data_IF_463456480078
#
_entry.id   IF_463456480078
#
_cell.length_a   1.000
_cell.length_b   1.000
_cell.length_c   1.000
_cell.angle_alpha   90.00
_cell.angle_beta   90.00
_cell.angle_gamma   90.00
#
_symmetry.space_group_name_H-M   'P 1'
#
loop_
_entity.id
_entity.type
_entity.pdbx_description
1 polymer ?
#
# COMPACT_ATOMS: atom_id res chain seq x y z
N UNK A 1 -29.51 68.59 -8.14
CA UNK A 1 -28.74 67.48 -8.83
C UNK A 1 -27.71 66.68 -8.22
N UNK A 2 -29.07 64.56 -8.13
CA UNK A 2 -28.80 64.25 -7.54
C UNK A 2 -28.26 62.81 -8.13
N UNK A 3 -26.68 63.00 -7.15
CA UNK A 3 -26.22 62.24 -7.85
C UNK A 3 -26.33 60.62 -6.84
N UNK A 4 -26.83 59.96 -8.38
CA UNK A 4 -27.49 58.74 -8.02
C UNK A 4 -26.47 57.86 -7.71
N UNK A 5 -26.21 57.03 -6.62
CA UNK A 5 -25.41 55.54 -6.40
C UNK A 5 -25.38 54.80 -7.37
N UNK A 6 -24.85 54.58 -8.32
CA UNK A 6 -25.00 53.54 -8.78
C UNK A 6 -24.41 52.13 -8.65
N UNK A 7 -25.39 51.42 -8.31
CA UNK A 7 -25.11 49.67 -8.39
C UNK A 7 -24.42 49.28 -9.13
N UNK A 8 -23.45 48.36 -8.62
CA UNK A 8 -22.53 47.85 -9.39
C UNK A 8 -22.82 46.39 -9.12
N UNK A 9 -23.50 46.10 -10.64
CA UNK A 9 -23.95 44.44 -10.76
C UNK A 9 -22.82 43.79 -10.75
N UNK A 10 -22.69 42.24 -9.89
CA UNK A 10 -21.77 41.50 -9.78
C UNK A 10 -21.91 40.99 -11.06
N UNK A 11 -20.01 41.06 -11.50
CA UNK A 11 -19.53 40.59 -12.70
C UNK A 11 -19.52 38.97 -12.48
N UNK A 12 -20.59 38.21 -12.85
CA UNK A 12 -19.77 36.67 -13.37
C UNK A 12 -18.53 36.55 -13.99
N UNK A 13 -17.66 35.67 -13.01
CA UNK A 13 -16.34 35.57 -13.94
C UNK A 13 -17.02 34.63 -15.18
N UNK A 14 -16.15 35.11 -16.25
CA UNK A 14 -16.48 33.98 -17.40
C UNK A 14 -15.71 32.63 -17.50
N UNK A 15 -16.49 31.67 -17.41
CA UNK A 15 -16.23 30.24 -17.33
C UNK A 15 -14.95 29.97 -17.88
N UNK A 16 -13.98 30.91 -18.33
CA UNK A 16 -12.36 30.53 -19.19
C UNK A 16 -11.81 30.89 -18.06
N UNK A 17 -11.41 31.27 -17.18
CA UNK A 17 -10.39 32.04 -16.18
C UNK A 17 -10.13 30.78 -14.93
N UNK A 18 -8.59 30.04 -15.99
CA UNK A 18 -8.31 28.79 -15.29
C UNK A 18 -7.42 29.80 -13.64
N UNK A 19 -8.01 30.16 -12.78
CA UNK A 19 -8.01 30.94 -11.55
C UNK A 19 -9.12 29.66 -10.44
N UNK A 20 -9.12 28.62 -10.48
CA UNK A 20 -9.73 27.58 -9.75
C UNK A 20 -9.36 27.68 -8.02
N UNK A 21 -7.67 28.15 -7.99
CA UNK A 21 -7.06 28.18 -6.69
C UNK A 21 -7.82 28.80 -5.74
N UNK A 22 -8.24 30.40 -6.43
CA UNK A 22 -9.05 31.51 -5.61
C UNK A 22 -10.63 31.03 -5.21
N UNK A 23 -11.21 29.91 -5.33
CA UNK A 23 -12.45 29.71 -5.31
C UNK A 23 -12.70 29.85 -3.68
N UNK A 24 -13.26 30.66 -2.96
CA UNK A 24 -13.54 29.80 -1.41
C UNK A 24 -14.99 29.26 -1.53
N UNK A 25 -14.90 28.76 -1.19
CA UNK A 25 -15.96 27.35 -0.94
C UNK A 25 -16.80 27.54 0.06
N UNK A 26 -17.81 27.93 0.40
CA UNK A 26 -19.12 27.90 0.79
C UNK A 26 -18.77 26.26 1.85
N UNK A 27 -19.75 26.54 3.29
CA UNK A 27 -19.51 25.80 4.11
C UNK A 27 -20.55 24.52 3.63
N UNK A 28 -21.52 24.07 2.85
CA UNK A 28 -21.94 23.30 1.86
C UNK A 28 -20.96 21.97 0.51
N UNK A 29 -20.34 23.38 -0.28
CA UNK A 29 -19.73 22.81 -0.70
C UNK A 29 -18.16 21.93 -0.50
N UNK A 30 -17.86 23.00 0.69
CA UNK A 30 -16.65 21.93 1.66
C UNK A 30 -16.81 20.43 2.06
N UNK A 31 -18.26 20.29 2.71
CA UNK A 31 -18.59 19.46 2.73
C UNK A 31 -18.81 18.20 1.64
N UNK A 32 -19.40 18.90 0.70
CA UNK A 32 -19.22 18.00 -0.76
C UNK A 32 -17.81 17.38 -0.73
N UNK A 33 -17.10 18.32 -0.74
CA UNK A 33 -15.88 18.00 -1.53
C UNK A 33 -14.79 17.14 -0.59
N UNK A 34 -15.08 16.94 1.15
CA UNK A 34 -14.61 16.35 1.79
C UNK A 34 -15.54 15.05 1.51
N UNK A 35 -16.87 14.57 1.31
CA UNK A 35 -17.47 13.98 1.21
C UNK A 35 -17.14 12.95 -0.42
N UNK A 36 -16.95 14.04 -1.40
CA UNK A 36 -16.18 13.39 -2.76
C UNK A 36 -15.16 12.47 -2.62
N UNK A 37 -13.81 13.56 -1.75
CA UNK A 37 -12.99 12.89 -1.73
C UNK A 37 -12.74 11.90 -0.98
N UNK A 38 -13.55 11.04 0.45
CA UNK A 38 -13.71 10.29 1.39
C UNK A 38 -14.12 8.73 0.30
N UNK A 39 -15.22 9.03 -0.58
CA UNK A 39 -15.58 8.37 -1.16
C UNK A 39 -14.69 7.72 -2.39
N UNK A 40 -13.61 8.50 -3.08
CA UNK A 40 -12.79 8.49 -3.77
C UNK A 40 -11.88 7.29 -3.05
N UNK A 41 -11.44 7.82 -1.87
CA UNK A 41 -10.48 7.13 -1.64
C UNK A 41 -10.96 5.50 -0.95
N UNK A 42 -12.13 5.28 -0.73
CA UNK A 42 -12.74 4.28 -0.37
C UNK A 42 -12.71 3.26 -1.12
N UNK A 43 -12.74 3.69 -2.91
CA UNK A 43 -13.05 2.88 -3.79
C UNK A 43 -11.29 2.39 -3.91
N UNK A 44 -10.23 3.29 -4.13
CA UNK A 44 -9.14 3.18 -4.47
C UNK A 44 -8.08 2.24 -3.47
N UNK A 45 -8.32 2.39 -1.96
CA UNK A 45 -7.90 1.60 -1.33
C UNK A 45 -8.57 0.38 -1.43
N UNK A 46 -9.37 -0.20 -1.65
CA UNK A 46 -10.62 -1.62 -2.09
C UNK A 46 -9.16 -1.80 -3.14
N UNK A 47 -9.43 -1.30 -4.47
CA UNK A 47 -8.27 -1.79 -5.68
C UNK A 47 -6.92 -2.10 -5.05
N UNK A 48 -6.35 -1.08 -4.66
CA UNK A 48 -4.52 -1.26 -3.57
C UNK A 48 -5.05 -2.28 -3.11
N UNK A 49 -5.55 -2.81 -2.33
CA UNK A 49 -5.83 -4.51 -1.19
C UNK A 49 -6.11 -4.83 -2.02
N UNK A 50 -6.90 -5.31 -2.76
CA UNK A 50 -7.13 -6.18 -3.78
C UNK A 50 -5.77 -6.14 -4.33
N UNK A 51 -4.88 -5.27 -5.17
CA UNK A 51 -3.91 -5.31 -6.04
C UNK A 51 -2.61 -6.35 -4.94
N UNK A 52 -2.77 -5.55 -4.05
CA UNK A 52 -1.38 -6.22 -2.95
C UNK A 52 -1.86 -7.85 -2.40
N UNK A 53 -3.21 -8.12 -2.25
CA UNK A 53 -3.51 -9.28 -2.21
C UNK A 53 -3.25 -10.14 -3.45
N UNK A 54 -3.41 -10.35 -4.44
CA UNK A 54 -2.77 -10.41 -5.57
C UNK A 54 -1.42 -10.94 -5.60
N UNK A 55 -0.53 -10.11 -5.32
CA UNK A 55 0.64 -10.24 -5.08
C UNK A 55 1.12 -11.16 -4.07
N UNK A 56 0.90 -10.92 -3.06
CA UNK A 56 1.02 -11.56 -1.73
C UNK A 56 0.35 -13.13 -2.22
N UNK A 57 0.26 -13.15 -2.77
CA UNK A 57 -0.67 -14.36 -3.21
C UNK A 57 -0.25 -15.21 -4.13
N UNK A 58 0.38 -14.31 -5.11
CA UNK A 58 1.23 -14.78 -6.03
C UNK A 58 2.71 -14.85 -5.74
N UNK A 59 3.41 -14.10 -4.55
CA UNK A 59 4.61 -14.78 -4.22
C UNK A 59 4.43 -16.13 -3.45
N UNK A 60 3.43 -16.04 -2.77
CA UNK A 60 3.07 -17.23 -1.81
C UNK A 60 3.32 -18.33 -3.21
N UNK A 61 2.70 -18.38 -4.10
CA UNK A 61 3.03 -19.66 -4.88
C UNK A 61 3.87 -19.91 -5.57
N UNK A 62 4.43 -18.71 -5.92
CA UNK A 62 5.89 -19.22 -6.19
C UNK A 62 7.00 -19.62 -5.45
N UNK A 63 6.87 -19.29 -3.68
CA UNK A 63 7.80 -20.13 -2.87
C UNK A 63 6.85 -21.44 -2.65
N UNK A 64 5.15 -21.45 -2.67
CA UNK A 64 5.58 -23.35 -2.85
C UNK A 64 5.91 -23.87 -3.78
N UNK A 65 6.27 -23.18 -5.29
CA UNK A 65 6.81 -24.06 -6.16
C UNK A 65 8.23 -24.74 -6.02
N UNK A 66 9.21 -23.60 -5.57
CA UNK A 66 10.43 -23.55 -4.78
C UNK A 66 10.48 -25.44 -4.39
N UNK A 67 9.64 -25.52 -3.43
CA UNK A 67 9.63 -26.68 -2.81
C UNK A 67 9.79 -28.21 -3.89
N UNK A 68 9.47 -27.49 -5.03
CA UNK A 68 10.07 -28.92 -6.37
C UNK A 68 11.47 -28.16 -7.10
N UNK A 69 10.85 -26.77 -7.49
CA UNK A 69 12.13 -26.42 -8.20
C UNK A 69 11.48 -24.68 -8.03
N UNK A 70 13.31 -24.27 -7.74
CA UNK A 70 13.58 -22.85 -7.42
C UNK A 70 13.03 -22.16 -9.38
N UNK A 71 12.06 -21.09 -9.00
CA UNK A 71 11.18 -20.77 -10.11
C UNK A 71 11.86 -19.72 -11.01
N UNK A 72 13.27 -19.02 -9.85
CA UNK A 72 14.22 -18.12 -10.48
C UNK A 72 15.21 -19.11 -11.37
N UNK A 73 15.55 -19.99 -10.78
CA UNK A 73 16.68 -20.58 -11.56
C UNK A 73 16.45 -21.63 -12.72
N UNK A 74 14.88 -21.47 -13.06
CA UNK A 74 13.96 -21.83 -14.65
C UNK A 74 14.48 -21.20 -15.57
N UNK A 75 14.51 -19.29 -14.84
CA UNK A 75 15.00 -18.64 -15.92
C UNK A 75 16.75 -18.59 -16.17
N UNK A 76 17.12 -18.76 -15.13
CA UNK A 76 18.79 -18.11 -14.44
C UNK A 76 19.62 -19.31 -14.48
N UNK A 77 19.54 -20.36 -15.01
CA UNK A 77 20.50 -21.61 -14.52
C UNK A 77 21.46 -21.13 -13.80
N UNK A 78 21.91 -22.13 -12.51
CA UNK A 78 22.85 -22.37 -12.10
C UNK A 78 23.71 -22.92 -12.84
N UNK A 79 25.30 -22.75 -12.93
CA UNK A 79 26.09 -24.12 -13.76
C UNK A 79 27.12 -24.51 -12.99
N UNK A 80 27.15 -24.19 -11.88
CA UNK A 80 27.61 -24.77 -10.48
C UNK A 80 27.05 -25.53 -9.96
N UNK A 81 28.05 -26.71 -9.28
CA UNK A 81 27.67 -27.87 -8.36
C UNK A 81 27.10 -27.45 -7.10
N UNK A 82 27.38 -25.86 -6.63
CA UNK A 82 27.02 -25.92 -5.59
C UNK A 82 25.81 -26.31 -5.16
N UNK A 83 25.79 -26.63 -3.52
CA UNK A 83 24.81 -26.73 -2.61
C UNK A 83 23.80 -26.23 -2.32
N UNK A 84 22.86 -25.73 -2.34
CA UNK A 84 21.56 -24.86 -2.14
C UNK A 84 22.30 -24.46 -0.63
N UNK A 85 21.43 -23.41 -0.30
CA UNK A 85 21.54 -22.66 1.73
C UNK A 85 21.11 -24.29 2.09
N UNK A 86 21.27 -24.19 3.21
CA UNK A 86 20.92 -25.53 4.19
C UNK A 86 19.49 -25.15 4.61
N UNK A 87 19.00 -26.24 4.97
CA UNK A 87 17.56 -26.24 5.09
C UNK A 87 16.40 -25.21 4.46
N UNK A 88 16.72 -25.51 2.91
CA UNK A 88 15.71 -24.69 1.73
C UNK A 88 14.24 -24.68 2.81
N UNK A 89 13.63 -25.80 2.65
CA UNK A 89 12.43 -26.11 3.21
C UNK A 89 12.05 -25.36 4.12
N UNK A 90 12.73 -24.94 5.51
CA UNK A 90 13.10 -24.14 6.74
C UNK A 90 12.31 -22.88 6.14
N UNK A 91 13.25 -22.21 5.15
CA UNK A 91 13.10 -20.76 5.26
C UNK A 91 12.09 -20.75 3.91
N UNK A 92 11.33 -21.78 3.51
CA UNK A 92 10.27 -21.61 2.29
C UNK A 92 9.13 -21.55 3.28
N UNK A 93 9.33 -22.41 4.38
CA UNK A 93 8.12 -22.71 5.10
C UNK A 93 7.89 -21.16 6.21
N UNK A 94 9.35 -20.46 6.94
CA UNK A 94 9.29 -18.83 7.23
C UNK A 94 8.82 -17.94 6.17
N UNK A 95 9.16 -17.59 4.81
CA UNK A 95 8.54 -17.22 3.86
C UNK A 95 7.20 -17.27 3.56
N UNK A 96 6.66 -18.28 3.44
CA UNK A 96 5.08 -18.80 3.61
C UNK A 96 4.04 -18.05 4.98
N UNK A 97 5.12 -18.14 6.24
CA UNK A 97 4.14 -17.58 7.93
C UNK A 97 4.03 -16.37 7.20
N UNK A 98 5.13 -15.61 6.79
CA UNK A 98 5.62 -14.35 6.30
C UNK A 98 4.53 -13.43 5.48
N UNK A 99 4.33 -14.50 4.66
CA UNK A 99 2.93 -13.94 3.38
C UNK A 99 1.74 -14.48 4.63
N UNK A 100 1.63 -14.75 5.13
CA UNK A 100 -0.10 -15.42 6.07
C UNK A 100 -0.18 -14.18 6.54
N UNK A 101 0.96 -13.99 7.49
CA UNK A 101 0.78 -12.35 7.89
C UNK A 101 0.56 -11.53 7.68
N UNK A 102 1.07 -11.18 6.38
CA UNK A 102 0.96 -10.06 5.46
C UNK A 102 -0.89 -10.05 5.30
N UNK A 103 -1.13 -11.19 4.84
CA UNK A 103 -2.38 -11.55 4.21
C UNK A 103 -3.50 -10.93 5.42
N UNK A 104 -2.87 -11.24 6.67
CA UNK A 104 -3.68 -11.00 7.81
C UNK A 104 -4.13 -8.89 7.64
N UNK A 105 -2.65 -8.55 7.56
CA UNK A 105 -2.76 -6.89 7.37
C UNK A 105 -3.46 -6.50 6.31
N UNK A 106 -3.70 -7.16 4.90
CA UNK A 106 -4.87 -7.41 3.90
C UNK A 106 -6.54 -7.15 4.12
N UNK A 107 -7.00 -7.52 5.52
CA UNK A 107 -8.11 -7.86 6.16
C UNK A 107 -9.06 -8.95 5.53
N UNK A 108 -7.90 -9.89 5.12
CA UNK A 108 -8.37 -10.92 4.45
C UNK A 108 -9.61 -11.76 5.84
N UNK A 109 -9.81 -11.26 6.86
CA UNK A 109 -10.66 -12.03 7.90
C UNK A 109 -11.84 -11.19 7.15
N UNK A 110 -12.27 -10.23 7.07
CA UNK A 110 -13.54 -9.85 6.69
C UNK A 110 -14.22 -10.26 5.32
N UNK A 111 -12.90 -10.67 4.73
CA UNK A 111 -13.59 -11.40 3.34
C UNK A 111 -13.56 -12.82 3.35
N UNK A 112 -12.76 -13.24 4.13
CA UNK A 112 -12.89 -14.97 5.20
C UNK A 112 -14.23 -15.43 5.87
N UNK A 113 -14.36 -14.28 7.00
CA UNK A 113 -15.39 -14.86 7.91
C UNK A 113 -14.72 -15.41 8.73
N UNK A 114 -13.27 -15.02 8.80
CA UNK A 114 -12.77 -15.83 9.83
C UNK A 114 -12.87 -15.56 11.26
N UNK A 115 -13.76 -15.74 12.39
CA UNK A 115 -14.30 -15.72 13.81
C UNK A 115 -13.19 -15.39 14.76
N UNK A 116 -12.18 -15.60 14.50
CA UNK A 116 -11.17 -15.31 15.10
C UNK A 116 -10.04 -14.07 15.26
N UNK A 117 -9.71 -13.39 16.37
CA UNK A 117 -9.01 -12.11 16.28
C UNK A 117 -7.59 -12.21 16.39
N UNK A 118 -7.10 -13.14 15.35
CA UNK A 118 -5.71 -13.39 15.02
C UNK A 118 -4.79 -11.60 14.65
N UNK A 119 -4.39 -11.48 16.09
CA UNK A 119 -3.71 -10.00 15.40
C UNK A 119 -2.16 -10.24 14.75
N UNK A 120 -1.99 -9.41 13.37
CA UNK A 120 -0.86 -9.55 12.86
C UNK A 120 0.52 -9.24 13.49
N UNK A 121 1.47 -9.98 12.98
CA UNK A 121 3.04 -9.56 14.00
C UNK A 121 3.49 -7.90 13.57
N UNK A 122 3.87 -7.31 14.13
CA UNK A 122 4.79 -5.86 13.62
C UNK A 122 5.38 -6.35 12.34
N UNK A 123 6.02 -5.40 11.37
CA UNK A 123 6.60 -5.28 10.32
C UNK A 123 7.73 -5.42 10.62
N UNK A 124 8.47 -4.66 12.08
CA UNK A 124 10.32 -5.06 12.57
C UNK A 124 10.23 -6.24 12.56
N UNK A 125 9.38 -6.94 13.03
CA UNK A 125 9.50 -8.73 13.41
C UNK A 125 9.82 -9.24 12.26
N UNK A 126 8.74 -8.78 11.21
CA UNK A 126 8.76 -9.19 9.84
C UNK A 126 9.80 -9.29 8.99
N UNK A 127 11.04 -8.03 9.03
CA UNK A 127 11.41 -7.80 8.49
C UNK A 127 12.89 -8.61 9.06
N UNK A 128 12.86 -8.52 10.22
CA UNK A 128 13.71 -9.35 11.16
C UNK A 128 14.03 -11.18 10.35
N UNK A 129 13.14 -11.50 10.89
CA UNK A 129 12.38 -12.96 10.14
C UNK A 129 13.11 -13.21 8.63
N UNK A 130 12.34 -12.14 8.08
CA UNK A 130 12.56 -12.65 6.34
C UNK A 130 14.30 -12.15 6.12
N UNK A 131 14.71 -11.14 7.53
CA UNK A 131 16.50 -11.37 6.28
C UNK A 131 17.20 -11.62 6.73
N UNK A 132 16.80 -13.60 7.28
CA UNK A 132 17.60 -14.58 7.82
C UNK A 132 18.43 -15.20 6.52
N UNK A 133 17.55 -15.43 5.29
CA UNK A 133 17.35 -16.24 4.56
C UNK A 133 18.42 -15.61 3.64
N UNK A 134 18.03 -14.08 2.95
CA UNK A 134 19.47 -13.21 2.30
C UNK A 134 20.57 -13.26 2.96
N UNK A 135 20.82 -12.75 4.39
CA UNK A 135 22.05 -12.44 4.77
C UNK A 135 22.92 -14.19 5.09
N UNK A 136 22.14 -15.24 5.81
CA UNK A 136 23.09 -16.33 5.22
C UNK A 136 23.22 -16.85 3.91
N UNK A 137 22.99 -16.29 2.71
CA UNK A 137 23.05 -16.71 1.40
C UNK A 137 24.16 -15.79 1.21
N UNK A 138 24.55 -14.58 1.88
CA UNK A 138 25.39 -13.62 1.15
C UNK A 138 26.79 -14.06 2.25
N UNK A 139 26.37 -14.64 3.50
CA UNK A 139 27.32 -15.63 4.05
C UNK A 139 28.02 -16.34 4.02
N UNK A 140 27.82 -17.20 3.32
CA UNK A 140 27.78 -18.72 2.59
C UNK A 140 28.10 -18.34 1.22
N UNK A 141 28.67 -17.00 0.64
CA UNK A 141 28.76 -16.75 -0.82
C UNK A 141 28.06 -17.44 -1.75
N UNK A 142 27.18 -17.81 -1.26
CA UNK A 142 26.28 -18.65 -2.35
C UNK A 142 25.85 -17.75 -3.66
N UNK A 143 25.22 -18.28 -5.12
CA UNK A 143 25.26 -17.84 -6.22
C UNK A 143 24.02 -16.51 -6.01
N UNK A 144 24.75 -15.30 -6.59
CA UNK A 144 23.78 -14.22 -6.32
C UNK A 144 22.11 -14.54 -7.05
N UNK A 145 21.94 -15.25 -8.03
CA UNK A 145 20.56 -16.27 -8.09
C UNK A 145 19.83 -16.55 -6.98
N UNK A 146 20.55 -17.07 -5.80
CA UNK A 146 19.71 -17.22 -4.63
C UNK A 146 19.90 -16.36 -4.07
N UNK A 147 20.67 -15.73 -3.58
CA UNK A 147 20.53 -14.26 -2.66
C UNK A 147 19.07 -13.33 -2.99
N UNK A 148 18.97 -13.17 -4.66
CA UNK A 148 17.81 -12.12 -5.26
C UNK A 148 16.73 -12.75 -4.76
N UNK A 149 17.03 -14.46 -5.03
CA UNK A 149 15.39 -15.13 -4.64
C UNK A 149 14.47 -14.96 -3.11
N UNK A 150 15.91 -15.23 -2.22
CA UNK A 150 15.61 -14.88 -1.09
C UNK A 150 15.27 -13.19 -0.65
N UNK A 151 15.65 -12.64 -1.55
CA UNK A 151 15.00 -11.34 -1.59
C UNK A 151 13.70 -10.80 -1.82
N UNK A 152 13.35 -11.84 -2.36
CA UNK A 152 11.65 -11.53 -2.85
C UNK A 152 10.77 -11.26 -1.46
N UNK A 153 11.13 -11.90 -0.73
CA UNK A 153 10.04 -11.64 0.69
C UNK A 153 10.22 -10.19 1.54
N UNK A 154 11.30 -10.14 1.47
CA UNK A 154 11.48 -8.87 2.48
C UNK A 154 11.07 -7.77 1.25
N UNK A 155 11.06 -7.73 0.25
CA UNK A 155 10.47 -6.87 -0.95
C UNK A 155 8.99 -7.05 -0.60
N UNK A 156 8.15 -8.11 -0.90
CA UNK A 156 6.66 -7.76 -0.86
C UNK A 156 6.39 -7.33 0.61
N UNK A 157 7.30 -7.31 1.61
CA UNK A 157 6.89 -6.95 2.95
C UNK A 157 6.88 -5.04 2.79
N UNK A 158 7.61 -5.16 2.21
CA UNK A 158 8.37 -3.63 1.81
C UNK A 158 7.16 -2.81 1.31
N UNK A 159 6.93 -3.81 0.20
CA UNK A 159 5.78 -3.17 -0.38
C UNK A 159 4.50 -3.18 0.04
N UNK A 160 4.09 -3.95 0.59
CA UNK A 160 2.83 -3.97 1.18
C UNK A 160 2.82 -2.77 2.56
N UNK A 161 3.94 -2.95 3.51
CA UNK A 161 3.98 -1.49 3.98
C UNK A 161 3.87 -0.28 3.38
N UNK A 162 4.52 0.06 2.57
CA UNK A 162 4.38 1.65 1.60
C UNK A 162 2.95 1.46 1.28
N UNK A 163 1.93 0.82 0.72
CA UNK A 163 1.38 0.89 0.11
C UNK A 163 0.23 1.09 1.52
N UNK A 164 0.52 0.66 2.20
CA UNK A 164 -0.60 0.36 3.34
C UNK A 164 -0.32 2.29 4.48
N UNK A 165 0.98 2.24 4.59
CA UNK A 165 0.96 3.56 4.88
C UNK A 165 0.80 4.80 3.85
N UNK A 166 0.81 4.66 3.00
CA UNK A 166 0.02 5.57 2.12
C UNK A 166 -1.33 5.54 2.10
N UNK A 167 -2.33 4.21 1.97
CA UNK A 167 -3.70 4.45 2.87
C UNK A 167 -3.53 5.43 4.03
N UNK A 168 -2.74 4.91 4.84
CA UNK A 168 -3.42 5.47 6.17
C UNK A 168 -2.89 7.48 6.28
N UNK A 169 -1.68 7.79 5.34
CA UNK A 169 -1.55 8.73 5.44
C UNK A 169 -2.59 9.73 4.89
N UNK A 170 -2.99 8.89 3.35
CA UNK A 170 -4.43 9.62 3.14
C UNK A 170 -5.63 9.84 3.65
N UNK A 171 -5.88 8.77 4.86
CA UNK A 171 -7.04 8.92 5.20
C UNK A 171 -6.71 10.07 6.69
N UNK A 172 -5.68 9.71 6.68
CA UNK A 172 -5.21 11.34 7.74
C UNK A 172 -5.18 12.89 7.32
N UNK A 173 -5.00 12.80 5.97
CA UNK A 173 -5.16 14.03 5.09
C UNK A 173 -6.13 14.10 5.36
N UNK A 174 -7.39 13.42 5.02
CA UNK A 174 -9.13 13.58 5.22
C UNK A 174 -9.23 14.22 6.30
N UNK A 175 -8.86 13.21 7.53
CA UNK A 175 -9.22 14.08 8.64
C UNK A 175 -8.87 15.48 9.29
N UNK A 176 -7.56 15.62 8.85
CA UNK A 176 -7.00 17.13 9.17
C UNK A 176 -7.74 18.16 7.86
N UNK A 177 -8.07 17.74 7.06
CA UNK A 177 -9.12 18.72 5.78
C UNK A 177 -10.29 18.67 6.55
N UNK A 178 -10.55 18.19 7.58
CA UNK A 178 -11.95 18.12 8.20
C UNK A 178 -11.85 19.22 9.32
N UNK A 179 -10.72 19.29 10.16
CA UNK A 179 -10.60 19.78 11.00
C UNK A 179 -9.93 21.58 10.92
N UNK A 180 -10.06 21.67 9.34
CA UNK A 180 -9.08 22.62 8.27
C UNK A 180 -10.65 23.40 8.28
N UNK A 181 -11.59 23.18 8.16
CA UNK A 181 -13.18 23.90 7.91
C UNK A 181 -13.32 24.95 8.30
N UNK A 182 -13.68 26.22 7.27
CA UNK A 182 -13.72 27.51 8.31
C UNK A 182 -15.19 27.72 7.72
N UNK A 183 -15.76 28.44 8.52
CA UNK A 183 -17.39 29.01 8.81
C UNK A 183 -16.69 30.27 7.66
N UNK A 184 -17.29 30.34 6.61
CA UNK A 184 -17.73 31.28 5.66
C UNK A 184 -18.68 32.37 6.19
N UNK A 185 -18.26 33.53 6.52
CA UNK A 185 -19.53 34.81 6.96
C UNK A 185 -20.07 34.65 5.86
N UNK A 186 -21.51 34.48 6.26
CA UNK A 186 -22.52 34.41 5.26
C UNK A 186 -23.05 35.86 4.33
N UNK A 187 -22.87 35.46 2.52
CA UNK A 187 -23.51 36.49 1.78
C UNK A 187 -24.66 36.75 2.10
#
# INVERSE_FOLDING_TARGET
MDTLRRRIPFKLADDNDDNNDNLILDEEQQDAVIESLRKENDIVNRWYSSALMLVVGLSCILHLLTFQRNPLLAIFPINSTQPSLPLPAAFTILSLFVHANLALFLDVKVRLSIRETLTPLSYRFLYLLCAVAPTLSLFLNKPWQTTVWWCSTPLVVAMVQTVLDSVQQNIQGIADLETMKYSAPGA
#
